data_IF_837110154463
#
_entry.id   IF_837110154463
#
_cell.length_a   1.000
_cell.length_b   1.000
_cell.length_c   1.000
_cell.angle_alpha   90.00
_cell.angle_beta   90.00
_cell.angle_gamma   90.00
#
_symmetry.space_group_name_H-M   'P 1'
#
loop_
_entity.id
_entity.type
_entity.pdbx_description
1 polymer ?
#
# COMPACT_ATOMS: atom_id res chain seq x y z
N UNK A 1 -4.73 -72.21 28.17
CA UNK A 1 -4.59 -70.95 28.74
C UNK A 1 -3.47 -69.79 27.64
N UNK A 2 -4.94 -69.07 27.13
CA UNK A 2 -3.93 -68.16 25.45
C UNK A 2 -4.13 -67.05 25.99
N UNK A 3 -3.05 -66.55 26.48
CA UNK A 3 -2.27 -64.69 26.21
C UNK A 3 -2.75 -64.23 25.28
N UNK A 4 -3.05 -63.19 25.54
CA UNK A 4 -3.27 -62.40 24.03
C UNK A 4 -2.63 -61.00 24.85
N UNK A 5 -2.00 -60.65 23.85
CA UNK A 5 -0.75 -59.33 24.38
C UNK A 5 -1.08 -58.00 22.90
N UNK A 6 -1.92 -57.73 24.44
CA UNK A 6 -2.55 -56.09 23.49
C UNK A 6 -1.98 -55.26 23.24
N UNK A 7 -0.75 -55.21 21.86
CA UNK A 7 0.07 -54.13 21.74
C UNK A 7 -0.47 -52.86 21.68
N UNK A 8 -0.59 -51.57 22.89
CA UNK A 8 -0.91 -50.53 22.58
C UNK A 8 0.12 -49.42 21.97
N UNK A 9 -0.35 -49.39 20.85
CA UNK A 9 0.37 -48.46 19.62
C UNK A 9 -0.19 -46.76 20.20
N UNK A 10 1.10 -46.21 21.12
CA UNK A 10 0.86 -44.83 21.73
C UNK A 10 0.73 -44.46 19.60
N UNK A 11 0.16 -43.59 19.52
CA UNK A 11 0.29 -42.44 18.79
C UNK A 11 0.71 -41.69 19.52
N UNK A 12 2.16 -41.37 19.04
CA UNK A 12 3.02 -40.29 19.72
C UNK A 12 2.33 -39.07 18.51
N UNK A 13 1.53 -38.13 18.17
CA UNK A 13 0.81 -36.62 17.83
C UNK A 13 2.15 -35.81 18.19
N UNK A 14 2.94 -36.24 17.35
CA UNK A 14 4.38 -34.65 16.91
C UNK A 14 3.65 -33.42 17.01
N UNK A 15 3.39 -33.02 17.61
CA UNK A 15 2.83 -31.37 17.98
C UNK A 15 4.03 -31.21 17.22
N UNK A 16 4.06 -31.00 15.82
CA UNK A 16 4.98 -29.46 15.09
C UNK A 16 4.85 -28.27 15.68
N UNK A 17 4.96 -28.36 16.36
CA UNK A 17 5.72 -26.42 16.56
C UNK A 17 6.02 -25.96 15.17
N UNK A 18 5.19 -25.75 14.53
CA UNK A 18 5.31 -24.98 13.05
C UNK A 18 6.14 -23.68 14.09
N UNK A 19 7.36 -23.58 13.75
CA UNK A 19 8.02 -22.63 13.98
C UNK A 19 8.42 -21.51 13.26
N UNK A 20 7.25 -20.28 13.23
CA UNK A 20 6.99 -19.51 12.92
C UNK A 20 7.95 -18.53 12.49
N UNK A 21 8.99 -18.96 11.52
CA UNK A 21 10.00 -18.12 11.43
C UNK A 21 9.33 -17.40 10.30
N UNK A 22 9.60 -15.60 10.62
CA UNK A 22 9.05 -14.35 10.23
C UNK A 22 9.78 -14.41 8.46
N UNK A 23 10.66 -15.12 8.47
CA UNK A 23 10.60 -15.15 7.17
C UNK A 23 10.07 -16.38 5.89
N UNK A 24 9.30 -16.84 6.03
CA UNK A 24 8.25 -18.16 5.25
C UNK A 24 7.21 -17.26 4.96
N UNK A 25 6.83 -16.49 5.87
CA UNK A 25 5.41 -15.84 5.55
C UNK A 25 5.81 -14.76 4.68
N UNK A 26 6.80 -14.42 4.57
CA UNK A 26 7.44 -13.15 3.41
C UNK A 26 7.49 -13.56 1.64
N UNK A 27 7.52 -15.21 1.44
CA UNK A 27 7.36 -15.31 0.65
C UNK A 27 6.34 -16.49 0.32
N UNK A 28 5.30 -16.39 0.55
CA UNK A 28 4.04 -17.19 0.16
C UNK A 28 3.86 -17.08 -0.82
N UNK A 29 3.66 -17.55 -1.76
CA UNK A 29 2.81 -17.52 -3.28
C UNK A 29 1.60 -17.61 -2.60
N UNK A 30 1.02 -16.25 -3.20
CA UNK A 30 -0.34 -15.76 -2.97
C UNK A 30 -1.63 -17.04 -4.09
N UNK A 31 -2.01 -17.79 -3.50
CA UNK A 31 -2.87 -18.60 -4.30
C UNK A 31 -2.51 -19.82 -3.55
N UNK A 32 -1.31 -20.34 -2.99
CA UNK A 32 -1.67 -22.16 -2.44
C UNK A 32 -2.25 -22.57 -1.10
N UNK A 33 -2.67 -21.39 -0.49
CA UNK A 33 -2.88 -21.38 0.98
C UNK A 33 -3.83 -19.87 1.19
N UNK A 34 -5.19 -20.42 1.48
CA UNK A 34 -6.25 -19.33 2.15
C UNK A 34 -5.93 -19.23 3.46
N UNK A 35 -5.88 -18.07 3.79
CA UNK A 35 -5.51 -17.38 5.03
C UNK A 35 -6.70 -18.09 6.14
N UNK A 36 -6.36 -18.68 7.09
CA UNK A 36 -6.70 -19.23 8.53
C UNK A 36 -8.49 -18.37 8.50
N UNK A 37 -9.16 -18.64 9.54
CA UNK A 37 -10.40 -18.12 9.94
C UNK A 37 -10.49 -17.72 10.71
N UNK A 38 -10.33 -16.20 11.22
CA UNK A 38 -10.43 -15.52 12.54
C UNK A 38 -11.73 -14.82 12.69
N UNK A 39 -11.71 -13.78 13.87
CA UNK A 39 -13.07 -13.53 14.32
C UNK A 39 -13.45 -12.56 13.04
N UNK A 40 -12.46 -11.69 12.21
CA UNK A 40 -12.46 -10.51 11.28
C UNK A 40 -13.33 -11.11 9.83
N UNK A 41 -12.78 -12.84 9.73
CA UNK A 41 -13.02 -12.74 8.05
C UNK A 41 -13.44 -14.54 8.50
N UNK A 42 -14.30 -15.17 7.70
CA UNK A 42 -14.56 -16.81 7.26
C UNK A 42 -13.30 -17.41 6.71
N UNK A 43 -13.22 -18.60 6.53
CA UNK A 43 -12.63 -19.17 5.92
C UNK A 43 -12.28 -19.14 4.45
N UNK A 44 -13.98 -18.56 4.18
CA UNK A 44 -14.41 -18.20 2.25
C UNK A 44 -14.33 -16.82 2.40
N UNK A 45 -13.18 -16.19 2.78
CA UNK A 45 -12.90 -14.41 2.52
C UNK A 45 -14.31 -13.67 3.57
N UNK A 46 -15.05 -13.95 3.91
CA UNK A 46 -16.37 -13.20 4.21
C UNK A 46 -15.98 -12.83 5.05
N UNK A 47 -17.01 -11.82 5.98
CA UNK A 47 -16.74 -10.56 7.30
C UNK A 47 -17.31 -11.60 8.36
N UNK A 48 -16.51 -11.48 9.25
CA UNK A 48 -16.47 -11.95 10.58
C UNK A 48 -17.50 -11.14 11.23
N UNK A 49 -17.86 -11.94 12.27
CA UNK A 49 -18.45 -10.90 13.38
C UNK A 49 -18.03 -9.78 14.73
N UNK A 50 -16.10 -9.68 13.84
CA UNK A 50 -15.69 -8.75 14.36
C UNK A 50 -15.22 -7.87 13.29
N UNK A 51 -15.78 -7.99 12.32
CA UNK A 51 -15.42 -7.01 11.17
C UNK A 51 -15.27 -6.02 11.12
N UNK A 52 -14.14 -5.22 10.86
CA UNK A 52 -13.98 -3.44 10.66
C UNK A 52 -14.17 -2.77 9.61
N UNK A 53 -13.96 -1.95 9.26
CA UNK A 53 -13.96 -1.31 7.95
C UNK A 53 -13.40 0.12 7.92
N UNK A 54 -12.08 0.60 7.88
CA UNK A 54 -11.68 2.33 8.16
C UNK A 54 -12.28 2.87 6.92
N UNK A 55 -12.37 3.97 7.54
CA UNK A 55 -13.27 5.09 6.92
C UNK A 55 -12.26 6.24 6.35
N UNK A 56 -12.57 7.27 5.22
CA UNK A 56 -11.91 8.34 5.32
C UNK A 56 -12.99 9.30 4.19
N UNK A 57 -13.30 10.51 4.94
CA UNK A 57 -14.16 11.33 4.39
C UNK A 57 -13.40 12.61 3.70
N UNK A 58 -13.37 13.36 2.35
CA UNK A 58 -11.97 14.00 2.01
C UNK A 58 -13.34 15.06 1.70
N UNK A 59 -12.54 16.37 1.36
CA UNK A 59 -12.84 18.00 1.12
C UNK A 59 -12.12 18.34 0.56
N UNK A 60 -11.89 18.53 -0.81
CA UNK A 60 -11.34 19.08 -1.61
C UNK A 60 -11.32 20.28 -2.18
N UNK A 61 -10.70 21.64 -1.82
CA UNK A 61 -10.64 22.52 -3.24
C UNK A 61 -9.54 22.62 -3.96
N UNK A 62 -10.13 23.11 -5.37
CA UNK A 62 -8.90 22.93 -6.45
C UNK A 62 -9.15 24.10 -6.91
N UNK A 63 -8.29 24.56 -7.62
CA UNK A 63 -8.15 25.79 -8.27
C UNK A 63 -7.26 25.20 -9.99
N UNK A 64 -8.14 25.93 -10.85
CA UNK A 64 -7.08 25.19 -12.25
C UNK A 64 -6.86 26.44 -12.89
N UNK A 65 -5.50 26.75 -12.73
CA UNK A 65 -5.47 28.01 -13.90
C UNK A 65 -5.04 27.40 -15.04
N UNK A 66 -5.45 27.65 -15.82
CA UNK A 66 -5.63 27.07 -18.01
C UNK A 66 -4.48 28.38 -18.25
N UNK A 67 -4.10 29.44 -18.19
CA UNK A 67 -2.76 30.27 -18.56
C UNK A 67 -1.37 29.37 -18.14
N UNK A 68 -1.15 29.27 -16.75
CA UNK A 68 -0.08 28.34 -16.46
C UNK A 68 0.22 26.74 -16.17
N UNK A 69 -1.24 26.41 -17.03
CA UNK A 69 -1.50 24.77 -17.00
C UNK A 69 -1.08 24.13 -15.55
N UNK A 70 -1.29 25.03 -14.15
CA UNK A 70 -1.46 24.51 -13.19
C UNK A 70 -2.90 24.61 -12.26
N UNK A 71 -2.51 23.20 -11.66
CA UNK A 71 -3.38 23.31 -10.72
C UNK A 71 -2.86 23.15 -8.89
N UNK A 72 -3.67 24.08 -7.94
CA UNK A 72 -3.14 24.12 -6.45
C UNK A 72 -4.79 23.52 -6.23
N UNK A 73 -4.23 23.00 -5.30
CA UNK A 73 -5.87 22.25 -4.36
C UNK A 73 -4.98 22.16 -2.62
N UNK A 74 -6.20 22.30 -2.12
CA UNK A 74 -6.40 21.87 -0.46
C UNK A 74 -7.66 21.16 -0.06
N UNK A 75 -6.37 19.91 0.55
CA UNK A 75 -7.22 18.65 0.73
C UNK A 75 -7.40 18.76 2.48
N UNK A 76 -8.74 18.11 2.74
CA UNK A 76 -9.29 18.22 3.97
C UNK A 76 -9.68 16.51 4.37
N UNK A 77 -8.44 15.99 5.01
CA UNK A 77 -9.28 14.44 5.06
C UNK A 77 -9.20 14.19 6.62
N UNK A 78 -10.33 13.42 6.78
CA UNK A 78 -11.29 12.67 8.02
C UNK A 78 -10.80 11.46 7.86
N UNK A 79 -10.16 10.55 8.69
CA UNK A 79 -9.63 9.32 8.86
C UNK A 79 -10.67 8.84 9.80
N UNK A 80 -11.17 7.77 10.16
CA UNK A 80 -12.09 7.32 10.98
C UNK A 80 -11.17 5.66 11.06
N UNK A 81 -10.93 5.52 12.43
CA UNK A 81 -10.16 4.06 12.31
C UNK A 81 -11.07 3.49 13.74
N UNK A 82 -11.79 2.60 13.06
CA UNK A 82 -12.68 1.68 13.49
C UNK A 82 -11.83 0.20 13.66
N UNK A 83 -10.82 0.53 13.63
CA UNK A 83 -10.08 -0.91 14.01
C UNK A 83 -9.56 -1.15 15.36
N UNK A 84 -9.73 -1.94 16.31
CA UNK A 84 -9.29 -1.81 17.53
C UNK A 84 -7.64 -1.00 17.94
N UNK A 85 -6.86 -1.39 16.85
CA UNK A 85 -5.60 -1.17 16.87
C UNK A 85 -5.39 0.51 16.88
N UNK A 86 -4.63 1.25 17.79
CA UNK A 86 -3.78 2.21 17.62
C UNK A 86 -2.91 2.49 16.42
N UNK A 87 -3.31 3.68 15.73
CA UNK A 87 -2.25 3.74 14.26
C UNK A 87 -1.33 5.19 14.56
N UNK A 88 -0.25 4.47 14.82
CA UNK A 88 0.92 5.53 14.50
C UNK A 88 1.49 6.57 13.36
N UNK A 89 0.83 5.91 12.38
CA UNK A 89 1.11 6.70 11.09
C UNK A 89 -0.10 6.37 10.02
N UNK A 90 -0.19 6.88 8.79
CA UNK A 90 -1.25 6.93 7.92
C UNK A 90 0.12 6.92 6.64
N UNK A 91 -0.22 6.13 5.68
CA UNK A 91 0.14 6.21 4.55
C UNK A 91 -0.91 7.35 3.67
N UNK A 92 -0.24 7.85 2.69
CA UNK A 92 -1.05 8.50 1.80
C UNK A 92 -0.50 8.11 0.41
N UNK A 93 -0.93 7.76 -0.76
CA UNK A 93 -0.58 7.99 -2.13
C UNK A 93 -1.00 8.69 -2.94
N UNK A 94 0.15 9.58 -3.25
CA UNK A 94 0.48 10.71 -4.18
C UNK A 94 1.15 9.94 -5.66
N UNK A 95 -0.24 9.77 -6.29
CA UNK A 95 -0.43 9.11 -7.60
C UNK A 95 0.51 10.50 -9.12
N UNK A 96 0.14 11.36 -9.09
CA UNK A 96 1.13 12.07 -9.50
C UNK A 96 2.67 12.07 -9.70
N UNK A 97 3.21 11.51 -8.17
CA UNK A 97 4.59 11.48 -8.18
C UNK A 97 5.19 10.46 -8.87
N UNK A 98 4.29 9.47 -9.80
CA UNK A 98 5.34 8.60 -10.89
C UNK A 98 5.44 9.57 -11.46
N UNK A 99 5.00 10.76 -12.29
CA UNK A 99 5.97 11.89 -12.95
C UNK A 99 6.72 12.86 -12.93
N UNK A 100 7.03 12.62 -11.65
CA UNK A 100 8.21 13.34 -10.51
C UNK A 100 9.57 13.17 -11.47
N UNK A 101 10.41 14.00 -11.47
CA UNK A 101 12.05 14.50 -12.28
C UNK A 101 12.79 13.18 -11.38
N UNK A 102 12.45 12.57 -10.12
CA UNK A 102 13.42 11.20 -9.64
C UNK A 102 12.21 10.29 -10.02
N UNK A 103 11.49 10.07 -10.80
CA UNK A 103 10.30 8.80 -10.61
C UNK A 103 11.26 7.88 -11.67
N UNK A 104 10.70 6.75 -10.80
CA UNK A 104 11.39 5.48 -10.92
C UNK A 104 10.20 4.87 -12.84
N UNK A 105 9.26 5.80 -13.00
CA UNK A 105 8.47 5.44 -14.32
C UNK A 105 9.34 5.25 -15.32
N UNK A 106 10.19 5.96 -15.75
CA UNK A 106 11.23 5.96 -16.95
C UNK A 106 11.96 4.25 -16.98
N UNK A 107 12.58 4.07 -15.52
CA UNK A 107 13.73 2.74 -15.74
C UNK A 107 12.32 1.48 -15.81
N UNK A 108 10.85 1.53 -15.44
CA UNK A 108 10.04 0.67 -15.64
C UNK A 108 9.67 0.07 -16.98
N UNK A 109 9.17 1.16 -18.04
CA UNK A 109 8.82 1.20 -19.09
C UNK A 109 10.23 0.51 -20.03
N UNK A 110 9.44 -0.89 -20.22
CA UNK A 110 10.31 -1.80 -21.17
C UNK A 110 9.86 -1.02 -22.97
N UNK A 111 10.55 -0.25 -23.13
CA UNK A 111 10.71 -0.26 -24.59
C UNK A 111 11.63 -0.83 -25.08
N UNK A 112 11.35 -1.86 -26.19
CA UNK A 112 12.19 -2.02 -27.56
C UNK A 112 12.68 -0.81 -27.91
N UNK A 113 13.89 -0.40 -28.39
CA UNK A 113 14.69 0.54 -29.09
C UNK A 113 14.39 -0.04 -30.28
N UNK A 114 13.53 0.35 -31.33
CA UNK A 114 13.47 0.23 -32.60
C UNK A 114 14.51 0.80 -33.49
N UNK A 115 14.74 0.38 -34.37
CA UNK A 115 16.20 0.87 -35.68
C UNK A 115 16.02 2.10 -35.90
N UNK A 116 14.65 2.17 -36.18
CA UNK A 116 14.12 3.69 -36.91
C UNK A 116 12.59 4.23 -35.58
N UNK A 117 12.82 5.70 -35.42
CA UNK A 117 12.43 6.18 -35.10
C UNK A 117 11.43 7.08 -35.71
N UNK A 118 9.83 7.15 -35.52
CA UNK A 118 9.32 8.38 -36.39
C UNK A 118 9.63 9.22 -36.04
N UNK A 119 9.77 10.79 -36.56
CA UNK A 119 9.86 12.18 -36.24
C UNK A 119 8.65 12.67 -34.94
N UNK A 120 7.69 11.56 -35.14
CA UNK A 120 6.44 11.95 -33.95
C UNK A 120 7.14 11.19 -32.66
N UNK A 121 7.70 9.97 -32.78
CA UNK A 121 8.41 9.51 -31.79
C UNK A 121 9.11 10.02 -31.08
N UNK A 122 10.51 11.00 -31.99
CA UNK A 122 11.36 12.20 -31.73
C UNK A 122 10.79 12.80 -30.71
N UNK A 123 9.65 13.54 -31.52
CA UNK A 123 9.40 15.04 -30.51
C UNK A 123 8.50 14.43 -29.43
N UNK A 124 8.02 13.55 -29.25
CA UNK A 124 7.64 12.78 -27.63
C UNK A 124 8.25 12.56 -26.93
N UNK A 125 9.96 12.08 -26.88
CA UNK A 125 11.15 12.22 -26.39
C UNK A 125 11.58 13.30 -25.95
N UNK A 126 11.26 14.47 -26.64
CA UNK A 126 11.94 15.72 -26.36
C UNK A 126 10.93 16.39 -25.65
N UNK A 127 9.97 16.97 -26.10
CA UNK A 127 9.20 17.40 -25.93
C UNK A 127 8.40 17.76 -24.23
N UNK A 128 8.84 16.78 -23.53
CA UNK A 128 8.04 16.83 -22.20
C UNK A 128 9.21 17.14 -21.25
N UNK A 129 10.22 17.83 -21.87
CA UNK A 129 11.54 17.88 -21.00
C UNK A 129 11.18 18.99 -20.14
N UNK A 130 10.46 20.04 -20.52
CA UNK A 130 9.78 21.34 -19.55
C UNK A 130 9.00 20.85 -18.71
N UNK A 131 8.19 19.64 -18.85
CA UNK A 131 6.83 19.36 -17.99
C UNK A 131 7.73 18.92 -16.29
N UNK A 132 7.59 19.48 -15.49
CA UNK A 132 7.86 19.16 -14.02
C UNK A 132 6.27 18.51 -13.67
N UNK A 133 6.63 17.49 -13.39
CA UNK A 133 5.23 16.41 -12.66
C UNK A 133 5.63 15.93 -11.26
N UNK A 134 4.31 15.45 -10.59
CA UNK A 134 4.28 15.68 -9.58
C UNK A 134 3.27 16.08 -8.13
N UNK A 135 3.45 16.39 -6.76
CA UNK A 135 2.68 16.91 -5.84
C UNK A 135 4.19 17.74 -5.64
N UNK A 136 4.16 18.95 -5.09
CA UNK A 136 4.66 20.10 -4.59
C UNK A 136 4.16 19.95 -3.21
N UNK A 137 4.55 19.01 -2.48
CA UNK A 137 3.68 19.40 -0.91
C UNK A 137 3.61 20.83 -0.29
N UNK A 138 2.83 21.58 0.31
CA UNK A 138 3.26 22.97 0.99
C UNK A 138 3.86 22.86 2.29
N UNK A 139 2.16 22.02 2.76
CA UNK A 139 2.22 21.78 4.47
C UNK A 139 1.15 20.16 4.66
N UNK A 140 1.82 19.94 5.52
CA UNK A 140 0.41 19.16 6.01
C UNK A 140 0.37 19.29 7.73
N UNK A 141 -0.79 19.14 8.24
CA UNK A 141 -1.41 19.93 9.41
C UNK A 141 -2.05 19.19 10.03
N UNK A 142 -1.99 18.96 11.21
CA UNK A 142 -3.41 17.93 11.85
C UNK A 142 -4.06 18.68 13.12
N UNK A 143 -5.50 19.20 12.91
CA UNK A 143 -5.78 20.45 14.24
C UNK A 143 -4.95 21.89 13.91
N UNK A 144 -4.97 22.24 12.47
CA UNK A 144 -4.10 23.04 12.86
C UNK A 144 -2.42 23.03 13.27
N UNK A 145 -1.61 22.20 13.63
CA UNK A 145 -0.47 21.99 14.04
C UNK A 145 0.47 21.21 12.95
N UNK A 146 1.66 21.52 12.60
CA UNK A 146 2.58 20.83 11.35
C UNK A 146 2.51 19.92 11.74
N UNK A 147 2.37 18.67 10.88
CA UNK A 147 2.72 17.16 10.92
C UNK A 147 4.52 16.65 10.64
N UNK A 148 4.97 15.59 11.01
CA UNK A 148 6.12 14.61 9.97
C UNK A 148 5.41 13.91 9.60
N UNK A 149 6.26 14.50 7.95
CA UNK A 149 5.92 13.48 7.25
C UNK A 149 6.96 13.06 6.60
N UNK A 150 7.37 11.96 5.58
CA UNK A 150 8.27 11.33 4.59
C UNK A 150 7.68 10.95 3.40
N UNK A 151 8.04 11.58 2.30
CA UNK A 151 7.92 11.20 1.04
C UNK A 151 8.81 10.62 0.15
N UNK A 152 8.33 9.14 -0.12
CA UNK A 152 8.89 8.11 -0.89
C UNK A 152 8.44 8.17 -1.95
N UNK A 153 9.13 8.14 -2.96
CA UNK A 153 7.87 8.21 -4.43
C UNK A 153 6.80 8.24 -4.65
N UNK A 154 5.95 7.87 -5.00
CA UNK A 154 4.57 7.78 -4.69
C UNK A 154 3.73 7.35 -3.80
N UNK A 155 4.45 7.44 -2.15
CA UNK A 155 3.98 6.90 -0.84
C UNK A 155 4.34 8.12 0.40
N UNK A 156 3.72 8.86 0.67
CA UNK A 156 3.65 9.42 2.14
C UNK A 156 3.33 8.99 2.92
N UNK A 157 4.20 9.62 4.22
CA UNK A 157 3.96 8.19 5.73
C UNK A 157 4.00 9.88 6.13
N UNK A 158 2.47 10.12 6.99
CA UNK A 158 2.08 10.92 7.70
C UNK A 158 2.60 10.21 9.09
N UNK A 159 3.28 10.64 10.15
CA UNK A 159 3.22 10.14 11.44
C UNK A 159 2.54 11.04 12.42
N UNK A 160 1.74 9.90 12.95
CA UNK A 160 0.78 10.60 14.15
C UNK A 160 1.37 10.87 15.38
N UNK A 161 0.86 12.03 15.98
CA UNK A 161 1.22 12.57 17.53
C UNK A 161 0.85 11.83 18.32
N UNK A 162 -0.47 11.41 18.56
CA UNK A 162 -1.41 10.91 19.14
C UNK A 162 -2.02 9.49 18.65
N UNK A 163 -1.75 8.30 18.90
CA UNK A 163 -2.27 7.05 18.37
C UNK A 163 -3.79 7.47 18.41
#
# INVERSE_FOLDING_TARGET
MIITLVSCLSLMAQDRKQKDTEWEQKFEQLGTMLPSPNVYRTASGAPGHEYWQQKADYKMKIILDDNNQSITGKEEITYYNNSPDNLEYLWVQLDQNVRAPDSHSGLIRRSAMRDTLSSLSVFSLIGDQDYIGGFDIKSVTSSGKPMSYIINKTMMRIDLKEP
#
